data_IF_523525815988
#
_entry.id   IF_523525815988
#
_cell.length_a   1.000
_cell.length_b   1.000
_cell.length_c   1.000
_cell.angle_alpha   90.00
_cell.angle_beta   90.00
_cell.angle_gamma   90.00
#
_symmetry.space_group_name_H-M   'P 1'
#
loop_
_entity.id
_entity.type
_entity.pdbx_description
1 polymer ?
#
# COMPACT_ATOMS: atom_id res chain seq x y z
N UNK A 1 25.91 12.06 33.06
CA UNK A 1 24.51 12.29 31.79
C UNK A 1 24.95 13.65 31.51
N UNK A 2 25.11 14.79 31.79
CA UNK A 2 25.37 16.33 31.30
C UNK A 2 26.23 15.90 29.70
N UNK A 3 27.47 15.14 30.38
CA UNK A 3 28.33 15.38 29.01
C UNK A 3 28.28 14.50 27.43
N UNK A 4 27.17 13.75 27.71
CA UNK A 4 25.85 13.48 26.21
C UNK A 4 25.65 14.22 25.80
N UNK A 5 24.40 15.12 26.19
CA UNK A 5 23.40 15.46 26.33
C UNK A 5 24.63 16.66 25.28
N UNK A 6 25.43 17.34 25.82
CA UNK A 6 26.35 18.67 25.30
C UNK A 6 26.78 18.26 24.23
N UNK A 7 27.32 17.10 23.72
CA UNK A 7 27.48 16.29 22.63
C UNK A 7 26.82 16.45 21.63
N UNK A 8 25.17 16.22 21.96
CA UNK A 8 24.38 15.97 20.94
C UNK A 8 24.11 17.45 20.70
N UNK A 9 23.78 18.38 21.82
CA UNK A 9 23.71 19.86 20.87
C UNK A 9 24.25 20.37 20.45
N UNK A 10 25.63 20.03 20.43
CA UNK A 10 26.89 20.47 19.64
C UNK A 10 26.67 20.06 18.30
N UNK A 11 26.33 18.28 18.02
CA UNK A 11 26.31 17.95 16.70
C UNK A 11 25.24 18.55 16.37
N UNK A 12 23.88 18.76 17.05
CA UNK A 12 23.10 19.13 16.12
C UNK A 12 22.99 20.59 15.53
N UNK A 13 23.50 21.61 16.31
CA UNK A 13 24.20 23.09 15.64
C UNK A 13 24.93 23.05 14.98
N UNK A 14 25.63 22.01 14.34
CA UNK A 14 27.22 22.06 13.59
C UNK A 14 26.34 21.55 12.19
N UNK A 15 25.08 20.53 11.86
CA UNK A 15 24.60 20.09 11.03
C UNK A 15 24.30 21.22 10.05
N UNK A 16 25.02 20.92 8.61
CA UNK A 16 25.07 22.20 7.83
C UNK A 16 23.44 21.73 6.93
N UNK A 17 23.12 22.81 6.60
CA UNK A 17 21.43 22.41 5.90
C UNK A 17 21.87 21.75 4.17
N UNK A 18 21.09 20.46 4.44
CA UNK A 18 21.65 19.49 3.15
C UNK A 18 20.94 20.42 1.98
N UNK A 19 21.38 19.59 0.72
CA UNK A 19 21.13 19.80 -0.33
C UNK A 19 19.58 19.87 -0.73
N UNK A 20 19.59 21.02 -1.89
CA UNK A 20 18.21 21.23 -2.12
C UNK A 20 17.90 20.10 -3.12
N UNK A 21 16.38 19.03 -3.30
CA UNK A 21 15.90 18.31 -3.47
C UNK A 21 15.52 18.74 -5.20
N UNK A 22 16.02 18.22 -6.49
CA UNK A 22 15.68 18.47 -7.24
C UNK A 22 14.43 17.73 -7.92
N UNK A 23 13.55 18.05 -9.24
CA UNK A 23 12.58 17.36 -9.51
C UNK A 23 12.77 15.77 -10.36
N UNK A 24 14.19 15.84 -10.78
CA UNK A 24 14.64 14.73 -11.30
C UNK A 24 14.82 13.35 -10.43
N UNK A 25 15.56 14.17 -9.31
CA UNK A 25 15.90 13.18 -8.01
C UNK A 25 14.64 13.02 -6.97
N UNK A 26 13.52 13.42 -7.09
CA UNK A 26 12.57 13.39 -6.46
C UNK A 26 11.68 12.07 -7.59
N UNK A 27 11.88 12.47 -8.54
CA UNK A 27 10.88 11.36 -9.59
C UNK A 27 12.15 9.98 -9.51
N UNK A 28 13.29 9.80 -9.64
CA UNK A 28 13.89 8.90 -9.41
C UNK A 28 13.85 8.08 -8.01
N UNK A 29 13.90 9.15 -7.00
CA UNK A 29 13.44 8.40 -5.56
C UNK A 29 11.97 7.57 -5.65
N UNK A 30 10.79 8.26 -6.36
CA UNK A 30 10.00 7.75 -6.44
C UNK A 30 9.53 5.91 -7.28
N UNK A 31 10.02 6.35 -8.70
CA UNK A 31 10.51 5.36 -9.03
C UNK A 31 11.03 3.77 -8.75
N UNK A 32 12.22 3.81 -7.82
CA UNK A 32 13.02 3.26 -7.58
C UNK A 32 12.18 2.62 -5.83
N UNK A 33 11.26 3.47 -4.98
CA UNK A 33 10.96 3.08 -4.06
C UNK A 33 9.36 2.24 -4.01
N UNK A 34 8.68 2.46 -5.41
CA UNK A 34 7.94 1.80 -5.84
C UNK A 34 8.56 0.30 -5.95
N UNK A 35 9.31 0.21 -6.68
CA UNK A 35 10.19 -1.46 -7.47
C UNK A 35 10.11 -2.24 -5.98
N UNK A 36 10.45 -1.85 -5.28
CA UNK A 36 10.66 -2.18 -3.97
C UNK A 36 9.22 -2.13 -2.64
N UNK A 37 8.54 -1.87 -3.38
CA UNK A 37 7.20 -1.21 -2.34
C UNK A 37 6.76 -2.40 -1.07
N UNK A 38 6.51 -3.81 -2.12
CA UNK A 38 6.30 -5.03 -1.31
C UNK A 38 7.33 -4.98 0.01
N UNK A 39 8.69 -4.67 -0.47
CA UNK A 39 9.50 -5.25 0.49
C UNK A 39 9.46 -4.13 2.01
N UNK A 40 9.38 -2.67 1.36
CA UNK A 40 9.62 -1.82 2.35
C UNK A 40 7.95 -1.30 3.13
N UNK A 41 6.78 -1.82 2.17
CA UNK A 41 5.14 -1.65 3.25
C UNK A 41 4.63 -2.55 3.25
N UNK A 42 4.81 -4.10 2.28
CA UNK A 42 4.59 -5.00 2.12
C UNK A 42 4.05 -6.22 4.05
N UNK A 43 3.11 -6.51 3.98
CA UNK A 43 2.78 -7.62 4.93
C UNK A 43 3.35 -8.84 4.77
N UNK A 44 4.95 -8.61 5.49
CA UNK A 44 5.12 -9.99 5.62
C UNK A 44 5.37 -11.23 6.40
N UNK A 45 4.28 -12.25 6.17
CA UNK A 45 3.57 -13.08 6.83
C UNK A 45 4.54 -14.65 7.01
N UNK A 46 4.72 -15.04 7.89
CA UNK A 46 4.98 -16.10 8.41
C UNK A 46 5.93 -16.42 9.62
N UNK A 47 6.31 -17.36 10.30
CA UNK A 47 6.74 -18.21 11.81
C UNK A 47 8.27 -17.70 11.35
N UNK A 48 8.66 -16.66 12.10
CA UNK A 48 10.17 -16.55 12.03
C UNK A 48 10.36 -15.14 11.11
N UNK A 49 9.79 -14.20 11.17
CA UNK A 49 10.00 -13.20 10.23
C UNK A 49 9.72 -12.37 11.38
N UNK A 50 9.07 -12.34 12.22
CA UNK A 50 9.15 -11.23 13.74
C UNK A 50 10.89 -11.04 13.92
N UNK A 51 11.21 -9.93 13.51
CA UNK A 51 12.55 -9.04 14.28
C UNK A 51 13.50 -9.16 12.80
N UNK A 52 13.06 -9.57 12.12
CA UNK A 52 14.12 -9.25 10.58
C UNK A 52 13.24 -8.31 9.45
N UNK A 53 11.92 -8.15 9.92
CA UNK A 53 11.09 -7.37 9.08
C UNK A 53 12.03 -5.65 8.86
N UNK A 54 12.73 -5.34 9.94
CA UNK A 54 13.32 -4.04 10.25
C UNK A 54 14.25 -4.03 8.99
N UNK A 55 15.14 -5.06 9.80
CA UNK A 55 16.60 -5.00 9.17
C UNK A 55 16.21 -5.40 7.48
N UNK A 56 15.44 -5.83 6.65
CA UNK A 56 14.87 -5.67 5.44
C UNK A 56 14.61 -4.22 4.78
N UNK A 57 13.86 -3.76 5.67
CA UNK A 57 13.62 -2.28 4.87
C UNK A 57 14.78 -1.38 5.14
N UNK A 58 15.28 -1.53 5.84
CA UNK A 58 16.51 -0.86 6.28
C UNK A 58 17.89 -1.09 4.91
N UNK A 59 18.16 -2.71 4.91
CA UNK A 59 19.07 -2.87 3.96
C UNK A 59 18.26 -2.14 2.48
N UNK A 60 17.15 -2.33 2.19
CA UNK A 60 16.12 -2.19 0.86
C UNK A 60 16.50 -0.46 1.04
N UNK A 61 16.21 0.49 1.83
CA UNK A 61 16.31 1.93 1.92
C UNK A 61 17.89 2.19 2.11
N UNK A 62 18.62 1.37 2.29
CA UNK A 62 20.03 1.65 1.76
C UNK A 62 20.45 1.38 0.60
N UNK A 63 20.36 0.28 -0.13
CA UNK A 63 19.92 -0.22 -1.45
C UNK A 63 19.62 0.88 -2.50
N UNK A 64 18.63 1.19 -2.31
CA UNK A 64 18.04 2.83 -2.96
C UNK A 64 19.00 3.48 -2.43
N UNK A 65 19.20 4.20 -1.28
CA UNK A 65 20.29 5.47 -1.26
C UNK A 65 21.29 4.88 -2.24
N UNK A 66 22.12 4.41 -2.15
CA UNK A 66 23.46 3.67 -3.19
C UNK A 66 23.20 3.93 -4.41
N UNK A 67 21.96 3.62 -5.18
CA UNK A 67 20.90 3.61 -6.53
C UNK A 67 21.58 5.29 -6.58
N UNK A 68 20.70 6.10 -5.96
CA UNK A 68 20.29 7.26 -5.80
C UNK A 68 21.72 8.21 -5.67
N UNK A 69 22.84 7.96 -4.82
CA UNK A 69 23.85 8.55 -5.14
C UNK A 69 24.30 8.20 -5.96
N UNK A 70 24.31 7.08 -6.68
CA UNK A 70 25.37 6.67 -8.01
C UNK A 70 25.03 8.23 -9.21
N UNK A 71 23.83 8.43 -9.47
CA UNK A 71 23.58 8.55 -9.89
C UNK A 71 23.85 10.79 -9.52
N UNK A 72 23.77 10.55 -8.65
CA UNK A 72 23.43 12.30 -7.96
C UNK A 72 25.22 12.48 -6.89
N UNK A 73 25.36 13.25 -7.57
CA UNK A 73 26.61 13.74 -5.99
C UNK A 73 26.26 14.62 -4.42
N UNK A 74 25.18 14.28 -4.53
CA UNK A 74 24.75 15.02 -3.32
C UNK A 74 24.95 14.01 -1.84
N UNK A 75 25.83 12.78 -2.01
CA UNK A 75 25.58 12.42 -0.99
C UNK A 75 24.61 12.23 0.10
N UNK A 76 23.43 11.66 0.01
CA UNK A 76 22.13 11.35 0.51
C UNK A 76 22.05 10.29 1.23
N UNK A 77 21.74 10.54 2.67
CA UNK A 77 21.43 9.04 3.61
C UNK A 77 19.97 8.30 3.51
N UNK A 78 20.17 7.02 3.80
CA UNK A 78 18.90 6.51 3.82
C UNK A 78 17.56 7.12 4.72
N UNK A 79 17.58 7.77 5.56
CA UNK A 79 17.02 8.43 6.69
C UNK A 79 16.40 9.79 5.70
N UNK A 80 16.94 10.54 4.94
CA UNK A 80 16.59 11.37 4.16
C UNK A 80 16.03 11.02 3.07
N UNK A 81 15.82 10.00 2.38
CA UNK A 81 15.42 9.37 1.58
C UNK A 81 14.15 9.24 2.08
N UNK A 82 13.86 8.26 2.94
CA UNK A 82 12.17 7.72 3.44
C UNK A 82 11.52 8.90 3.86
N UNK A 83 11.74 9.83 4.86
CA UNK A 83 11.75 11.31 5.23
C UNK A 83 10.76 11.57 3.83
N UNK A 84 12.15 11.68 2.77
CA UNK A 84 11.62 13.14 1.86
C UNK A 84 10.66 12.16 0.67
N UNK A 85 10.37 10.95 1.03
CA UNK A 85 9.27 10.01 0.14
C UNK A 85 8.25 9.91 0.93
N UNK A 86 7.75 10.09 2.27
CA UNK A 86 6.79 10.49 3.14
C UNK A 86 6.66 12.07 2.92
N UNK A 87 7.20 12.80 2.74
CA UNK A 87 6.81 14.05 2.41
C UNK A 87 6.38 14.68 1.12
N UNK A 88 6.42 13.72 0.31
CA UNK A 88 6.18 13.90 -1.29
C UNK A 88 5.03 12.93 -1.00
N UNK A 89 4.66 11.93 -0.62
CA UNK A 89 2.94 11.18 -0.31
C UNK A 89 2.43 12.12 0.52
N UNK A 90 2.65 12.77 1.63
CA UNK A 90 1.95 13.70 2.33
C UNK A 90 1.09 14.48 1.31
N UNK A 91 2.26 15.43 0.84
CA UNK A 91 1.80 16.50 0.29
C UNK A 91 0.94 16.09 -1.25
N UNK A 92 0.81 15.37 -1.89
CA UNK A 92 0.52 14.51 -3.04
C UNK A 92 -1.10 14.67 -2.61
N UNK A 93 -0.78 13.22 -1.18
CA UNK A 93 -2.75 13.67 -0.35
C UNK A 93 -3.15 14.59 -0.51
N UNK A 94 -2.61 15.33 0.67
CA UNK A 94 -3.14 16.93 0.70
C UNK A 94 -3.69 17.60 -0.13
N UNK A 95 -2.77 17.77 -1.44
CA UNK A 95 -3.54 18.20 -2.62
C UNK A 95 -4.86 18.09 -2.92
N UNK A 96 -5.06 16.51 -2.95
CA UNK A 96 -6.17 15.13 -3.77
C UNK A 96 -6.87 15.34 -2.46
N UNK A 97 -6.99 15.58 -1.77
CA UNK A 97 -8.24 15.86 -0.58
C UNK A 97 -8.95 17.27 -0.67
N UNK A 98 -8.01 18.15 -0.74
CA UNK A 98 -8.86 19.58 -1.30
C UNK A 98 -8.93 19.28 -2.84
N UNK A 99 -9.00 18.90 -3.78
CA UNK A 99 -9.22 18.72 -5.23
C UNK A 99 -10.69 17.94 -4.52
N UNK A 100 -10.85 16.63 -3.60
CA UNK A 100 -11.89 16.12 -3.80
C UNK A 100 -12.65 16.62 -2.81
N UNK A 101 -12.67 17.08 -1.81
CA UNK A 101 -13.46 17.99 -1.06
C UNK A 101 -14.00 19.19 -1.13
N UNK A 102 -15.21 19.21 -1.98
CA UNK A 102 -15.76 20.72 -2.38
C UNK A 102 -15.46 21.14 -1.03
N UNK A 103 -14.95 22.70 -1.43
CA UNK A 103 -14.44 24.08 -0.70
C UNK A 103 -16.02 24.73 0.13
N UNK A 104 -16.18 24.55 1.36
CA UNK A 104 -16.98 25.34 1.92
C UNK A 104 -17.21 26.44 2.74
N UNK A 105 -15.73 27.01 1.87
CA UNK A 105 -15.41 28.41 2.26
C UNK A 105 -14.41 28.97 1.26
N UNK A 106 -14.20 30.28 1.46
CA UNK A 106 -13.62 31.20 0.11
C UNK A 106 -12.49 31.24 0.00
N UNK A 107 -11.50 30.46 0.66
CA UNK A 107 -10.11 30.28 0.10
C UNK A 107 -9.29 30.09 -1.21
N UNK A 108 -8.39 30.35 -1.26
CA UNK A 108 -7.73 30.51 -2.57
C UNK A 108 -7.83 28.91 -3.11
N UNK A 109 -7.42 28.54 -4.19
CA UNK A 109 -7.62 27.42 -5.11
C UNK A 109 -6.39 26.83 -4.43
N UNK A 110 -6.57 25.68 -4.24
CA UNK A 110 -5.50 24.51 -3.91
C UNK A 110 -3.93 24.66 -4.99
N UNK A 111 -3.05 24.56 -4.87
CA UNK A 111 -1.78 24.65 -5.73
C UNK A 111 -1.67 23.65 -6.25
N UNK A 112 -1.50 23.54 -7.57
CA UNK A 112 -1.61 22.22 -8.46
C UNK A 112 -0.36 21.00 -7.67
N UNK A 113 -0.73 19.92 -8.37
CA UNK A 113 0.36 18.69 -8.30
C UNK A 113 1.59 19.36 -9.23
N UNK A 114 2.90 19.26 -8.51
CA UNK A 114 3.91 18.86 -8.89
C UNK A 114 4.58 17.56 -9.87
N UNK A 115 5.14 17.89 -10.68
CA UNK A 115 5.04 16.30 -11.50
C UNK A 115 5.89 14.62 -10.62
N UNK A 116 6.59 14.92 -9.72
CA UNK A 116 6.74 14.12 -9.27
C UNK A 116 5.76 13.69 -8.05
N UNK A 117 4.63 14.04 -7.72
CA UNK A 117 3.48 14.21 -6.78
C UNK A 117 2.11 13.74 -7.77
N UNK A 118 2.32 14.09 -9.35
CA UNK A 118 1.61 13.25 -9.63
C UNK A 118 1.57 12.37 -10.14
N UNK A 119 2.76 12.01 -10.50
CA UNK A 119 3.51 10.57 -10.76
C UNK A 119 3.45 9.30 -9.43
N UNK A 120 3.72 9.75 -8.29
CA UNK A 120 3.72 8.75 -7.01
C UNK A 120 2.14 8.59 -7.17
N UNK A 121 1.30 10.02 -7.27
CA UNK A 121 0.01 9.41 -7.04
C UNK A 121 -0.64 8.68 -8.16
N UNK A 122 -0.76 8.56 -9.72
CA UNK A 122 -0.84 7.75 -10.50
C UNK A 122 -0.84 6.40 -10.60
N UNK A 123 0.61 6.15 -9.67
CA UNK A 123 1.08 4.81 -9.58
C UNK A 123 0.33 4.17 -8.20
N UNK A 124 -0.36 5.30 -7.17
CA UNK A 124 -1.18 4.50 -6.29
C UNK A 124 -2.76 4.95 -6.16
N UNK A 125 -2.81 5.83 -7.09
CA UNK A 125 -4.70 5.68 -7.01
C UNK A 125 -5.12 4.38 -7.29
N UNK A 126 -4.68 3.63 -8.23
CA UNK A 126 -4.64 1.90 -8.87
C UNK A 126 -5.15 1.53 -7.53
N UNK A 127 -4.61 1.73 -6.49
CA UNK A 127 -5.00 0.55 -4.89
C UNK A 127 -6.45 1.05 -4.28
N UNK A 128 -6.56 -0.20 -3.78
CA UNK A 128 -8.16 -0.34 -2.56
C UNK A 128 -7.29 0.79 -1.82
N UNK A 129 -8.72 1.74 -1.60
CA UNK A 129 -8.34 2.99 -0.36
C UNK A 129 -9.39 2.71 0.23
N UNK A 130 -9.44 2.84 1.33
CA UNK A 130 -10.43 3.22 2.15
C UNK A 130 -10.86 4.56 2.06
N UNK A 131 -12.29 4.51 1.46
CA UNK A 131 -13.18 6.14 1.18
C UNK A 131 -13.69 5.82 2.25
N UNK A 132 -14.15 7.04 3.37
CA UNK A 132 -15.20 7.70 3.79
C UNK A 132 -16.83 7.25 3.48
N UNK A 133 -17.71 6.90 3.91
CA UNK A 133 -19.14 7.27 3.16
C UNK A 133 -19.32 8.59 2.61
N UNK A 134 -19.57 8.35 1.67
CA UNK A 134 -19.89 10.19 0.93
C UNK A 134 -21.52 10.35 1.07
N UNK A 135 -20.81 11.58 1.73
CA UNK A 135 -22.53 12.29 2.63
C UNK A 135 -23.02 11.76 3.73
N UNK A 136 -22.91 12.80 4.66
CA UNK A 136 -23.23 12.94 6.19
C UNK A 136 -23.12 14.46 6.11
N UNK A 137 -24.03 14.95 5.80
CA UNK A 137 -23.83 16.50 6.17
C UNK A 137 -24.47 16.64 7.36
N UNK A 138 -23.42 17.02 8.86
CA UNK A 138 -23.64 17.74 9.58
C UNK A 138 -24.04 18.60 9.48
N UNK A 139 -25.75 18.83 9.37
CA UNK A 139 -25.75 20.28 10.14
C UNK A 139 -26.86 20.12 11.22
N UNK A 140 -25.52 20.93 11.98
CA UNK A 140 -26.42 21.12 13.33
C UNK A 140 -26.67 22.59 12.51
N UNK A 141 -28.23 22.28 12.39
CA UNK A 141 -29.28 24.02 12.06
C UNK A 141 -30.56 23.16 13.08
N UNK A 142 -30.73 24.41 14.16
CA UNK A 142 -32.11 24.39 14.31
C UNK A 142 -33.20 24.04 13.43
N UNK A 143 -34.26 23.43 12.97
CA UNK A 143 -35.07 23.19 12.61
C UNK A 143 -36.16 23.85 13.08
N UNK A 144 -36.09 25.25 12.62
CA UNK A 144 -37.30 26.51 12.57
C UNK A 144 -38.53 26.35 11.79
N UNK A 145 -39.85 26.02 12.30
CA UNK A 145 -41.44 25.71 11.73
C UNK A 145 -41.08 25.46 10.53
N UNK A 146 -42.53 24.13 10.66
CA UNK A 146 -43.48 24.15 9.93
C UNK A 146 -44.59 23.62 10.43
N UNK A 147 -46.15 24.39 10.55
CA UNK A 147 -46.85 23.97 11.15
C UNK A 147 -47.99 23.34 10.03
N UNK A 148 -48.85 22.93 11.08
CA UNK A 148 -50.23 22.35 10.74
C UNK A 148 -51.13 22.33 12.05
N UNK A 149 -52.17 22.69 12.22
CA UNK A 149 -53.63 22.66 12.30
C UNK A 149 -54.40 21.29 13.25
N UNK A 150 -55.13 21.40 14.02
CA UNK A 150 -56.42 22.18 14.40
C UNK A 150 -56.87 21.67 15.57
N UNK A 151 -57.10 22.45 16.83
CA UNK A 151 -58.41 22.59 18.15
C UNK A 151 -58.81 23.71 18.53
N UNK A 152 -58.94 24.54 18.65
CA UNK A 152 -60.38 25.18 19.32
C UNK A 152 -60.51 24.69 21.02
N UNK A 153 -60.42 25.84 21.90
CA UNK A 153 -60.91 26.70 22.39
C UNK A 153 -60.62 27.32 23.94
N UNK A 154 -60.71 28.67 23.98
CA UNK A 154 -61.27 29.61 25.34
C UNK A 154 -60.02 29.25 26.66
N UNK A 155 -59.76 29.98 26.96
CA UNK A 155 -60.36 31.58 28.06
C UNK A 155 -59.10 32.22 28.30
N UNK A 156 -59.56 33.42 28.69
CA UNK A 156 -58.50 34.66 28.86
C UNK A 156 -57.95 34.89 30.61
N UNK A 157 -56.80 35.43 30.55
CA UNK A 157 -56.10 36.24 31.94
C UNK A 157 -55.04 35.97 32.78
N UNK A 158 -54.54 37.16 32.67
CA UNK A 158 -53.20 37.56 33.99
C UNK A 158 -52.40 36.99 34.44
N UNK A 159 -51.43 38.12 33.98
CA UNK A 159 -50.22 38.55 34.89
C UNK A 159 -50.39 38.01 36.43
N UNK A 160 -49.08 37.60 37.15
CA UNK A 160 -48.62 38.16 38.12
C UNK A 160 -47.15 37.28 38.44
N UNK A 161 -46.06 38.30 38.38
CA UNK A 161 -45.28 38.68 39.46
C UNK A 161 -44.16 37.80 40.16
N UNK A 162 -43.15 37.65 40.31
CA UNK A 162 -41.80 37.25 41.26
C UNK A 162 -42.31 36.18 42.04
N UNK A 163 -41.29 35.15 42.29
CA UNK A 163 -39.91 35.12 43.40
C UNK A 163 -38.78 33.95 43.61
N UNK A 164 -37.99 34.88 43.67
CA UNK A 164 -36.63 33.54 44.01
C UNK A 164 -37.29 32.36 45.25
N UNK A 165 -36.47 31.45 45.13
CA UNK A 165 -35.04 30.86 46.26
C UNK A 165 -35.12 29.69 45.51
N UNK A 166 -33.76 29.31 46.02
CA UNK A 166 -32.45 28.24 45.58
C UNK A 166 -33.28 26.43 46.18
N UNK A 167 -32.95 25.85 45.89
CA UNK A 167 -33.29 24.25 46.28
C UNK A 167 -32.19 22.83 45.87
N UNK A 168 -31.73 22.44 46.24
CA UNK A 168 -30.48 21.50 45.60
C UNK A 168 -31.48 20.57 45.08
N UNK A 169 -30.94 18.96 44.57
CA UNK A 169 -31.18 18.00 44.39
C UNK A 169 -32.16 16.98 43.95
N UNK A 170 -32.64 16.83 42.98
CA UNK A 170 -32.28 15.38 42.36
C UNK A 170 -32.26 14.44 40.89
N UNK A 171 -31.04 13.81 40.65
CA UNK A 171 -31.36 12.61 39.78
C UNK A 171 -32.58 12.09 39.65
N UNK A 172 -33.42 11.66 38.76
CA UNK A 172 -33.21 10.18 37.75
C UNK A 172 -34.36 10.35 37.05
N UNK A 173 -34.37 9.98 36.09
CA UNK A 173 -35.44 9.54 35.10
C UNK A 173 -36.13 10.17 34.04
N UNK A 174 -36.21 9.56 32.33
CA UNK A 174 -35.89 7.85 31.83
C UNK A 174 -35.87 8.36 30.59
N UNK A 175 -35.16 7.73 30.10
CA UNK A 175 -34.74 7.55 28.04
C UNK A 175 -34.10 6.76 28.10
N UNK A 176 -35.07 5.37 28.14
CA UNK A 176 -34.69 4.17 27.51
C UNK A 176 -34.87 3.43 26.31
N UNK A 177 -35.37 4.45 25.72
CA UNK A 177 -36.31 3.66 24.56
C UNK A 177 -36.14 4.19 22.92
N UNK A 178 -34.64 4.56 22.93
CA UNK A 178 -33.98 4.27 21.69
C UNK A 178 -32.19 3.81 21.29
N UNK A 179 -32.43 2.75 21.76
CA UNK A 179 -31.33 2.19 21.84
C UNK A 179 -31.17 0.78 21.58
N UNK A 180 -32.29 0.46 21.18
CA UNK A 180 -32.70 -1.61 20.53
C UNK A 180 -32.57 -1.36 19.32
N UNK A 181 -33.17 0.19 18.56
CA UNK A 181 -33.44 -0.13 16.96
C UNK A 181 -31.70 0.16 16.85
N UNK A 182 -31.17 1.19 17.05
CA UNK A 182 -29.81 1.48 16.94
C UNK A 182 -28.92 -0.05 17.03
N UNK A 183 -29.24 -0.89 17.44
CA UNK A 183 -28.01 -1.83 18.25
C UNK A 183 -28.77 -3.04 17.11
N UNK A 184 -29.59 -2.98 16.68
CA UNK A 184 -30.02 -4.36 15.74
C UNK A 184 -29.89 -3.59 14.10
N UNK A 185 -29.73 -2.40 14.13
CA UNK A 185 -29.71 -2.00 12.54
C UNK A 185 -27.66 -2.56 12.67
N UNK A 186 -27.32 -2.38 13.53
CA UNK A 186 -25.72 -2.15 14.03
C UNK A 186 -25.32 -4.12 13.23
N UNK A 187 -25.79 -4.52 14.18
CA UNK A 187 -25.00 -5.98 14.34
C UNK A 187 -25.87 -6.27 12.51
N UNK A 188 -26.76 -6.18 12.19
CA UNK A 188 -26.89 -6.79 10.57
C UNK A 188 -26.04 -6.18 9.77
N UNK A 189 -25.54 -5.10 9.87
CA UNK A 189 -24.43 -4.35 9.12
C UNK A 189 -23.13 -4.62 9.00
N UNK A 190 -22.74 -5.41 10.32
CA UNK A 190 -21.89 -6.11 10.30
C UNK A 190 -22.27 -7.86 9.95
N UNK A 191 -22.97 -8.15 9.95
CA UNK A 191 -22.99 -9.82 9.50
C UNK A 191 -22.88 -9.83 7.69
N UNK A 192 -23.67 -8.91 7.28
CA UNK A 192 -23.20 -8.45 6.27
C UNK A 192 -21.82 -8.17 5.44
N UNK A 193 -20.94 -7.28 6.37
CA UNK A 193 -19.75 -6.99 5.84
C UNK A 193 -18.84 -8.58 6.44
N UNK A 194 -18.98 -8.91 7.05
CA UNK A 194 -18.58 -10.50 7.06
C UNK A 194 -18.56 -11.58 6.10
N UNK A 195 -19.65 -11.54 5.87
CA UNK A 195 -20.43 -12.66 4.69
C UNK A 195 -19.46 -11.93 3.23
N UNK A 196 -19.67 -10.68 2.87
CA UNK A 196 -18.96 -10.15 1.78
C UNK A 196 -17.35 -10.11 1.97
N UNK A 197 -16.49 -10.39 3.23
CA UNK A 197 -15.13 -10.93 3.69
C UNK A 197 -14.86 -12.20 3.28
N UNK A 198 -16.07 -13.17 3.37
CA UNK A 198 -15.75 -14.97 3.30
C UNK A 198 -15.82 -14.80 2.12
N UNK A 199 -17.10 -14.76 1.10
CA UNK A 199 -17.39 -14.38 -0.36
C UNK A 199 -15.88 -13.78 -1.06
N UNK A 200 -15.15 -12.82 -1.08
CA UNK A 200 -13.87 -12.78 -1.57
C UNK A 200 -12.97 -13.33 -0.69
N UNK A 201 -12.91 -13.73 -0.17
CA UNK A 201 -11.43 -14.91 0.26
C UNK A 201 -12.45 -16.12 -0.13
N UNK A 202 -13.53 -16.90 -0.56
CA UNK A 202 -13.58 -17.70 -1.41
C UNK A 202 -13.08 -17.70 -2.78
N UNK A 203 -13.27 -16.69 -3.71
CA UNK A 203 -12.98 -16.36 -4.62
C UNK A 203 -11.66 -15.97 -5.01
N UNK A 204 -10.87 -15.40 -3.65
CA UNK A 204 -9.45 -15.69 -4.00
C UNK A 204 -8.81 -17.00 -3.62
N UNK A 205 -9.32 -17.46 -2.73
CA UNK A 205 -9.03 -19.67 -2.89
C UNK A 205 -9.42 -19.61 -4.45
N UNK A 206 -10.62 -19.92 -5.06
CA UNK A 206 -10.68 -20.42 -6.18
C UNK A 206 -9.57 -20.05 -7.21
N UNK A 207 -9.13 -18.79 -6.93
CA UNK A 207 -8.29 -17.77 -8.68
C UNK A 207 -7.03 -18.55 -7.95
N UNK A 208 -6.39 -18.54 -6.99
CA UNK A 208 -5.17 -19.24 -6.60
C UNK A 208 -5.45 -20.59 -6.83
N UNK A 209 -6.43 -21.04 -6.44
CA UNK A 209 -6.41 -22.83 -7.26
C UNK A 209 -6.43 -23.13 -8.30
N UNK A 210 -6.87 -22.12 -9.39
CA UNK A 210 -6.81 -21.74 -11.14
C UNK A 210 -5.61 -21.84 -11.17
N UNK A 211 -4.70 -20.86 -10.54
CA UNK A 211 -3.28 -20.51 -11.37
C UNK A 211 -2.16 -21.36 -10.48
N UNK A 212 -2.81 -22.40 -9.56
CA UNK A 212 -1.64 -23.57 -9.30
C UNK A 212 -2.54 -24.44 -10.05
N UNK A 213 -3.23 -24.48 -10.65
CA UNK A 213 -3.31 -25.61 -11.79
C UNK A 213 -2.73 -25.37 -12.99
N UNK A 214 -3.09 -24.04 -13.36
CA UNK A 214 -2.39 -23.62 -14.61
C UNK A 214 -0.95 -23.88 -14.59
N UNK A 215 -0.29 -23.68 -13.70
CA UNK A 215 1.21 -23.56 -12.98
C UNK A 215 1.29 -25.41 -13.38
N UNK A 216 0.77 -26.01 -12.51
CA UNK A 216 0.94 -27.40 -12.64
C UNK A 216 1.01 -27.96 -13.99
N UNK A 217 0.08 -27.44 -14.89
CA UNK A 217 -0.37 -27.89 -16.69
C UNK A 217 0.97 -27.37 -17.68
N UNK A 218 1.62 -26.25 -16.71
CA UNK A 218 2.61 -25.56 -18.00
C UNK A 218 4.25 -26.13 -17.12
N UNK A 219 3.68 -26.62 -16.47
CA UNK A 219 5.47 -27.63 -15.36
C UNK A 219 5.44 -28.84 -16.34
N UNK A 220 4.34 -29.61 -16.62
CA UNK A 220 4.25 -31.01 -16.87
C UNK A 220 4.42 -30.93 -18.50
N UNK A 221 4.03 -29.98 -19.21
CA UNK A 221 4.26 -29.40 -20.72
C UNK A 221 5.82 -29.27 -20.50
N UNK A 222 6.40 -28.68 -19.95
CA UNK A 222 7.95 -28.57 -19.78
C UNK A 222 8.58 -29.59 -19.65
N UNK A 223 8.52 -30.36 -18.97
CA UNK A 223 9.25 -31.37 -18.14
C UNK A 223 9.12 -32.53 -19.45
N UNK A 224 7.44 -32.61 -20.07
CA UNK A 224 7.81 -33.69 -21.54
C UNK A 224 8.33 -33.33 -22.42
N UNK A 225 8.63 -31.82 -22.80
CA UNK A 225 9.70 -31.37 -23.71
C UNK A 225 11.18 -31.18 -23.27
N UNK A 226 11.31 -31.32 -22.31
CA UNK A 226 12.40 -31.53 -21.61
C UNK A 226 13.00 -33.07 -21.96
N UNK A 227 12.09 -34.41 -21.28
CA UNK A 227 12.60 -35.45 -22.21
C UNK A 227 12.09 -35.62 -23.31
N UNK A 228 11.60 -34.84 -23.81
CA UNK A 228 11.62 -35.23 -25.56
C UNK A 228 12.75 -34.69 -26.42
N UNK A 229 13.67 -33.25 -25.73
CA UNK A 229 14.82 -33.00 -25.96
C UNK A 229 16.13 -33.75 -26.00
N UNK A 230 15.97 -34.40 -24.91
CA UNK A 230 16.87 -35.84 -24.26
C UNK A 230 17.17 -36.60 -24.94
N UNK A 231 15.82 -36.96 -25.47
CA UNK A 231 16.11 -38.22 -26.25
C UNK A 231 16.10 -38.09 -27.63
N UNK A 232 16.46 -36.54 -28.30
CA UNK A 232 17.05 -36.54 -29.68
C UNK A 232 18.34 -36.04 -29.02
N UNK A 233 19.03 -35.70 -28.04
CA UNK A 233 20.32 -35.48 -27.40
C UNK A 233 20.58 -36.80 -27.72
N UNK A 234 20.43 -38.25 -27.15
CA UNK A 234 20.88 -39.06 -27.30
C UNK A 234 20.85 -40.33 -28.64
N UNK A 235 19.76 -39.33 -29.27
CA UNK A 235 19.98 -39.94 -30.87
C UNK A 235 21.20 -39.40 -31.83
N UNK A 236 21.31 -37.98 -31.94
CA UNK A 236 22.43 -37.36 -32.37
C UNK A 236 23.82 -38.43 -31.62
N UNK A 237 23.75 -38.05 -30.35
CA UNK A 237 25.46 -39.06 -29.72
C UNK A 237 25.15 -40.36 -30.29
N UNK A 238 24.44 -41.09 -30.35
CA UNK A 238 24.32 -42.68 -30.90
C UNK A 238 24.64 -42.18 -32.31
N UNK A 239 24.29 -41.60 -32.96
CA UNK A 239 24.08 -41.68 -34.53
C UNK A 239 26.01 -40.83 -35.01
N UNK A 240 26.33 -40.11 -33.89
CA UNK A 240 27.53 -39.80 -34.05
C UNK A 240 28.63 -40.99 -33.64
N UNK A 241 28.62 -41.28 -32.50
CA UNK A 241 28.97 -42.45 -32.42
C UNK A 241 29.02 -43.63 -33.77
N UNK A 242 28.00 -44.05 -33.95
CA UNK A 242 28.33 -44.66 -35.71
C UNK A 242 28.52 -44.33 -36.73
N UNK A 243 28.60 -42.85 -37.00
CA UNK A 243 29.70 -42.23 -38.00
C UNK A 243 30.99 -42.65 -37.64
N UNK A 244 31.36 -42.53 -36.48
CA UNK A 244 32.86 -42.53 -36.21
C UNK A 244 33.11 -43.92 -36.12
N UNK A 245 32.19 -44.72 -35.83
CA UNK A 245 32.54 -45.93 -36.00
C UNK A 245 32.77 -46.50 -37.50
N UNK A 246 31.94 -46.30 -38.35
CA UNK A 246 31.59 -46.24 -40.02
C UNK A 246 33.31 -45.72 -40.37
N UNK A 247 33.62 -44.37 -39.99
CA UNK A 247 34.48 -44.18 -40.67
C UNK A 247 35.86 -44.61 -40.06
N UNK A 248 36.26 -45.51 -39.09
CA UNK A 248 36.93 -46.08 -38.91
C UNK A 248 37.12 -47.59 -39.14
N UNK A 249 36.41 -47.44 -39.42
CA UNK A 249 35.86 -49.27 -40.47
C UNK A 249 36.64 -49.42 -41.63
N UNK A 250 36.19 -47.90 -42.44
CA UNK A 250 36.65 -47.52 -43.92
C UNK A 250 38.16 -46.79 -43.76
N UNK A 251 37.99 -46.91 -42.89
CA UNK A 251 39.78 -46.39 -42.74
C UNK A 251 40.68 -46.52 -41.50
N UNK A 252 40.80 -47.80 -41.25
CA UNK A 252 41.42 -48.04 -39.75
C UNK A 252 42.85 -47.69 -40.19
N UNK A 253 43.37 -46.90 -38.75
CA UNK A 253 44.44 -46.76 -38.30
C UNK A 253 45.76 -46.93 -38.99
N UNK A 254 45.84 -48.82 -39.25
CA UNK A 254 47.01 -48.84 -39.65
C UNK A 254 47.75 -48.42 -41.10
N UNK A 255 46.55 -47.46 -41.74
CA UNK A 255 46.82 -46.98 -42.87
C UNK A 255 47.75 -45.67 -42.92
N UNK A 256 48.01 -45.17 -41.44
CA UNK A 256 48.11 -43.53 -41.22
C UNK A 256 50.07 -43.93 -40.56
N UNK A 257 50.31 -45.04 -40.69
CA UNK A 257 51.64 -45.22 -40.10
C UNK A 257 52.60 -45.67 -41.09
N UNK A 258 53.00 -44.44 -41.73
CA UNK A 258 54.24 -44.52 -43.10
C UNK A 258 55.92 -45.05 -42.41
N UNK A 259 55.62 -45.20 -41.20
CA UNK A 259 57.39 -45.69 -40.32
C UNK A 259 57.68 -47.33 -40.58
N UNK A 260 57.13 -47.73 -41.11
CA UNK A 260 57.37 -49.43 -41.25
C UNK A 260 58.43 -49.76 -42.53
N UNK A 261 59.42 -48.49 -43.10
CA UNK A 261 60.42 -49.56 -43.38
C UNK A 261 61.99 -49.33 -43.18
#
# INVERSE_FOLDING_TARGET
MAEKDLEKFISAAKRKRGANWSTEEEIILIEEVLKFENRLFGKMKGAGVKGKHGKIKEETWQSITDTLNSQFRNGRTSESLSKKYDNIKQRAKDKIDGIRRPKTGGGPPPAPLTQAEEALYQAMDTRPNIVGLVGGIDSDEPLACAADSLSSTVVENDMCVEACASGDASNSHTDRRSTEKKKKKKVASREILEELEIENLKLENEKLAQEMKKLMLEQKKLETEEKKLQSELEFVEMKKSYMICKFNAEFPECLLNPTCT
#
